data_IF_562475971745
#
_entry.id   IF_562475971745
#
_cell.length_a   1.000
_cell.length_b   1.000
_cell.length_c   1.000
_cell.angle_alpha   90.00
_cell.angle_beta   90.00
_cell.angle_gamma   90.00
#
_symmetry.space_group_name_H-M   'P 1'
#
loop_
_entity.id
_entity.type
_entity.pdbx_description
1 polymer ?
#
# COMPACT_ATOMS: atom_id res chain seq x y z
N UNK A 1 -10.80 1.86 26.54
CA UNK A 1 -10.19 1.67 25.24
C UNK A 1 -9.59 0.48 24.99
N UNK A 2 -10.72 -0.30 24.29
CA UNK A 2 -10.35 -1.72 24.05
C UNK A 2 -8.82 -1.11 23.19
N UNK A 3 -7.87 -1.74 23.20
CA UNK A 3 -6.51 -1.96 22.42
C UNK A 3 -6.68 -2.81 21.21
N UNK A 4 -7.00 -2.25 20.42
CA UNK A 4 -7.49 -3.14 18.84
C UNK A 4 -6.00 -3.51 18.88
N UNK A 5 -6.07 -4.91 18.68
CA UNK A 5 -5.33 -5.32 17.90
C UNK A 5 -5.09 -5.41 16.68
N UNK A 6 -4.28 -5.13 15.91
CA UNK A 6 -4.20 -5.08 14.52
C UNK A 6 -3.13 -5.42 13.39
N UNK A 7 -2.31 -6.88 14.40
CA UNK A 7 -1.40 -7.50 13.82
C UNK A 7 -1.44 -8.28 13.02
N UNK A 8 -2.56 -8.48 12.34
CA UNK A 8 -3.47 -9.52 11.28
C UNK A 8 -3.27 -8.63 10.32
N UNK A 9 -3.82 -7.27 10.15
CA UNK A 9 -4.01 -6.59 8.75
C UNK A 9 -3.05 -5.38 8.31
N UNK A 10 -2.26 -5.11 9.77
CA UNK A 10 -1.31 -4.29 9.72
C UNK A 10 -0.04 -4.24 8.89
N UNK A 11 0.73 -2.93 7.93
CA UNK A 11 2.06 -3.12 7.34
C UNK A 11 2.92 -3.60 8.58
N UNK A 12 4.04 -4.30 8.06
CA UNK A 12 5.65 -4.44 9.07
C UNK A 12 5.67 -3.01 9.74
N UNK A 13 6.58 -3.14 10.92
CA UNK A 13 6.98 -2.04 11.80
C UNK A 13 8.71 -2.72 11.36
N UNK A 14 9.33 -1.85 11.80
CA UNK A 14 10.86 -1.54 11.34
C UNK A 14 11.63 -2.51 12.10
N UNK A 15 11.05 -2.91 13.20
CA UNK A 15 11.83 -4.83 14.19
C UNK A 15 11.59 -5.40 13.05
N UNK A 16 10.43 -5.23 12.32
CA UNK A 16 9.99 -7.00 11.56
C UNK A 16 11.35 -6.99 10.42
N UNK A 17 11.47 -5.49 9.65
CA UNK A 17 11.72 -5.74 8.48
C UNK A 17 13.02 -6.63 8.08
N UNK A 18 14.24 -6.97 9.41
CA UNK A 18 15.07 -7.80 9.37
C UNK A 18 15.12 -8.78 9.20
N UNK A 19 14.07 -9.62 9.70
CA UNK A 19 13.59 -10.86 10.06
C UNK A 19 12.82 -11.11 8.69
N UNK A 20 12.00 -10.21 8.28
CA UNK A 20 10.88 -10.47 6.96
C UNK A 20 11.83 -10.83 5.73
N UNK A 21 12.91 -9.49 5.29
CA UNK A 21 13.69 -9.25 4.32
C UNK A 21 14.56 -11.23 4.23
N UNK A 22 15.19 -11.80 5.69
CA UNK A 22 15.31 -12.50 5.46
C UNK A 22 14.83 -13.66 5.35
N UNK A 23 13.64 -14.09 5.77
CA UNK A 23 12.58 -15.03 5.18
C UNK A 23 12.66 -14.87 3.36
N UNK A 24 12.23 -13.58 2.75
CA UNK A 24 12.15 -13.16 1.69
C UNK A 24 13.36 -13.99 0.54
N UNK A 25 14.29 -13.62 1.06
CA UNK A 25 15.67 -13.99 0.76
C UNK A 25 15.77 -15.83 0.73
N UNK A 26 15.18 -16.20 1.73
CA UNK A 26 15.42 -17.90 1.71
C UNK A 26 13.89 -18.57 0.72
N UNK A 27 12.90 -17.26 0.71
CA UNK A 27 11.62 -18.04 0.05
C UNK A 27 12.46 -18.52 -1.66
N UNK A 28 12.07 -20.04 -1.84
CA UNK A 28 12.26 -20.49 -3.09
C UNK A 28 11.77 -19.93 -4.79
N UNK A 29 10.39 -19.68 -4.51
CA UNK A 29 9.26 -18.80 -5.20
C UNK A 29 9.84 -17.74 -5.72
N UNK A 30 9.85 -16.87 -4.60
CA UNK A 30 10.64 -15.44 -4.74
C UNK A 30 11.87 -15.19 -5.98
N UNK A 31 12.45 -16.28 -5.06
CA UNK A 31 14.12 -16.31 -5.40
C UNK A 31 14.23 -17.06 -7.14
N UNK A 32 13.00 -17.93 -7.31
CA UNK A 32 12.74 -18.34 -8.60
C UNK A 32 11.78 -17.10 -9.42
N UNK A 33 11.38 -16.39 -9.33
CA UNK A 33 10.53 -14.93 -9.80
C UNK A 33 11.31 -14.15 -10.33
N UNK A 34 12.39 -13.65 -9.14
CA UNK A 34 13.46 -12.93 -9.51
C UNK A 34 14.50 -13.11 -10.50
N UNK A 35 14.89 -14.64 -10.23
CA UNK A 35 15.60 -15.31 -11.29
C UNK A 35 14.66 -14.92 -12.81
N UNK A 36 13.84 -15.56 -12.71
CA UNK A 36 12.99 -15.89 -14.24
C UNK A 36 12.79 -14.29 -14.65
N UNK A 37 12.80 -13.02 -13.81
CA UNK A 37 12.29 -12.38 -14.66
C UNK A 37 14.08 -11.28 -15.04
N UNK A 38 14.57 -11.56 -13.84
CA UNK A 38 16.45 -10.65 -14.15
C UNK A 38 16.84 -12.00 -15.57
N UNK A 39 17.28 -12.41 -15.26
CA UNK A 39 17.95 -13.57 -16.34
C UNK A 39 17.10 -14.57 -17.11
N UNK A 40 16.22 -14.44 -18.11
CA UNK A 40 15.42 -15.62 -18.16
C UNK A 40 15.81 -16.72 -19.05
N UNK A 41 16.76 -16.24 -20.08
CA UNK A 41 17.39 -17.09 -20.60
C UNK A 41 18.35 -18.52 -19.61
N UNK A 42 19.07 -17.53 -18.68
CA UNK A 42 19.88 -18.80 -17.75
C UNK A 42 18.96 -19.43 -17.01
N UNK A 43 18.12 -18.80 -16.64
CA UNK A 43 17.11 -19.55 -15.56
C UNK A 43 16.57 -20.77 -16.20
N UNK A 44 16.21 -20.50 -17.78
CA UNK A 44 15.78 -21.11 -18.42
C UNK A 44 16.40 -23.08 -18.51
N UNK A 45 17.64 -22.86 -18.85
CA UNK A 45 19.06 -23.65 -18.45
C UNK A 45 19.77 -24.23 -17.85
N UNK A 46 20.10 -23.41 -16.77
CA UNK A 46 20.82 -23.25 -15.78
C UNK A 46 19.92 -22.94 -14.39
N UNK A 47 18.99 -23.22 -14.23
CA UNK A 47 17.66 -22.63 -12.73
C UNK A 47 18.54 -22.79 -11.36
N UNK A 48 19.14 -23.82 -11.06
CA UNK A 48 20.10 -23.63 -10.03
C UNK A 48 20.87 -22.62 -9.59
N UNK A 49 21.88 -22.40 -10.55
CA UNK A 49 22.63 -21.49 -10.58
C UNK A 49 22.14 -19.82 -10.63
N UNK A 50 20.98 -19.46 -11.57
CA UNK A 50 20.21 -18.31 -11.60
C UNK A 50 19.54 -17.93 -10.54
N UNK A 51 19.27 -18.92 -9.92
CA UNK A 51 18.47 -18.77 -8.32
C UNK A 51 19.41 -18.76 -7.68
N UNK A 52 20.93 -19.23 -7.59
CA UNK A 52 21.59 -18.70 -6.47
C UNK A 52 22.35 -17.34 -6.45
N UNK A 53 22.76 -17.23 -8.06
CA UNK A 53 22.55 -15.63 -8.26
C UNK A 53 21.77 -14.66 -7.95
N UNK A 54 20.30 -15.19 -7.98
CA UNK A 54 19.09 -14.21 -7.94
C UNK A 54 19.41 -14.03 -6.09
N UNK A 55 19.69 -14.69 -5.89
CA UNK A 55 19.45 -15.23 -3.96
C UNK A 55 20.45 -13.85 -3.04
N UNK A 56 21.83 -14.13 -4.68
CA UNK A 56 22.91 -13.37 -3.38
C UNK A 56 22.87 -11.80 -3.87
N UNK A 57 22.03 -11.13 -5.14
CA UNK A 57 21.83 -10.06 -5.26
C UNK A 57 20.62 -9.60 -4.64
N UNK A 58 19.91 -10.53 -4.13
CA UNK A 58 18.61 -10.08 -3.62
C UNK A 58 19.26 -9.58 -1.74
N UNK A 59 20.37 -10.39 -1.17
CA UNK A 59 21.03 -10.28 -0.34
C UNK A 59 21.72 -9.12 -0.06
N UNK A 60 22.59 -8.72 -1.45
CA UNK A 60 23.22 -7.26 -1.92
C UNK A 60 22.44 -6.47 -1.62
N UNK A 61 21.13 -5.91 -1.73
CA UNK A 61 20.14 -5.37 -1.90
C UNK A 61 19.83 -4.84 -0.55
N UNK A 62 19.39 -6.26 -0.22
CA UNK A 62 18.99 -6.11 1.11
C UNK A 62 19.37 -5.28 2.32
N UNK A 63 21.25 -5.61 2.49
CA UNK A 63 21.75 -5.54 3.42
C UNK A 63 21.67 -4.20 4.14
N UNK A 64 21.21 -2.79 3.47
CA UNK A 64 20.75 -1.62 4.09
C UNK A 64 19.30 -1.39 4.44
N UNK A 65 18.42 -2.12 4.14
CA UNK A 65 17.11 -2.22 4.70
C UNK A 65 16.75 -3.02 6.04
N UNK A 66 16.77 -2.23 6.91
CA UNK A 66 16.37 -2.34 8.08
C UNK A 66 15.13 -1.60 9.42
N UNK A 67 14.61 -0.64 8.23
CA UNK A 67 13.35 0.48 8.50
C UNK A 67 12.10 -0.10 7.05
N UNK A 68 11.10 0.28 7.61
CA UNK A 68 10.10 0.83 6.22
C UNK A 68 10.43 1.59 5.59
N UNK A 69 11.24 2.64 6.13
CA UNK A 69 11.75 3.72 5.39
C UNK A 69 12.51 3.46 4.37
N UNK A 70 13.78 2.75 4.73
CA UNK A 70 14.77 2.29 3.96
C UNK A 70 13.89 1.11 2.66
N UNK A 71 12.74 0.80 2.72
CA UNK A 71 12.17 -0.11 2.03
C UNK A 71 11.25 1.04 0.70
N UNK A 72 10.75 2.11 1.26
CA UNK A 72 9.99 2.89 0.69
C UNK A 72 11.38 3.75 -0.38
N UNK A 73 12.37 4.34 0.06
CA UNK A 73 13.55 4.95 -0.53
C UNK A 73 13.65 4.06 -1.91
N UNK A 74 13.73 2.80 -1.61
CA UNK A 74 14.64 1.83 -2.66
C UNK A 74 13.17 1.67 -3.28
N UNK A 75 11.90 1.28 -3.24
CA UNK A 75 10.38 1.43 -4.20
C UNK A 75 10.86 2.90 -5.02
N UNK A 76 10.99 3.75 -4.03
CA UNK A 76 10.50 5.45 -5.09
C UNK A 76 11.94 5.53 -6.16
N UNK A 77 12.87 4.92 -5.46
CA UNK A 77 13.80 4.75 -6.64
C UNK A 77 13.90 4.29 -7.77
N UNK A 78 12.72 3.10 -8.05
CA UNK A 78 12.76 2.02 -9.07
C UNK A 78 11.22 2.61 -10.19
N UNK A 79 10.76 3.34 -9.13
CA UNK A 79 9.45 4.57 -9.61
C UNK A 79 10.06 5.72 -10.20
N UNK A 80 11.05 6.23 -10.29
CA UNK A 80 11.91 7.38 -10.22
C UNK A 80 12.62 6.63 -11.96
N UNK A 81 13.28 5.55 -11.40
CA UNK A 81 13.90 4.94 -12.77
C UNK A 81 13.03 4.25 -13.69
N UNK A 82 12.04 3.91 -13.44
CA UNK A 82 10.90 3.86 -14.56
C UNK A 82 10.25 4.79 -15.51
N UNK A 83 10.02 5.64 -14.28
CA UNK A 83 9.33 7.28 -14.73
C UNK A 83 10.40 7.27 -16.14
N UNK A 84 11.36 7.59 -15.76
CA UNK A 84 12.77 8.08 -16.60
C UNK A 84 12.72 7.58 -17.69
N UNK A 85 12.66 6.07 -17.63
CA UNK A 85 12.89 5.20 -18.74
C UNK A 85 11.45 4.65 -19.83
N UNK A 86 10.14 5.00 -19.21
CA UNK A 86 9.96 4.48 -19.59
C UNK A 86 8.13 5.14 -20.14
N UNK A 87 8.09 6.57 -19.18
CA UNK A 87 7.04 7.47 -19.82
C UNK A 87 7.67 8.71 -20.95
N UNK A 88 6.97 9.42 -21.09
CA UNK A 88 7.15 11.13 -21.51
C UNK A 88 7.01 11.73 -20.47
N UNK A 89 7.07 11.44 -19.35
CA UNK A 89 7.29 12.24 -18.29
C UNK A 89 6.08 11.97 -16.46
N UNK A 90 6.29 12.58 -16.01
CA UNK A 90 5.42 12.56 -14.43
C UNK A 90 5.28 13.63 -14.08
N UNK A 91 3.69 14.18 -14.06
CA UNK A 91 3.60 15.52 -13.52
C UNK A 91 2.35 15.09 -12.26
N UNK A 92 2.38 15.97 -11.23
CA UNK A 92 1.73 16.00 -9.83
C UNK A 92 1.35 17.43 -9.76
N UNK A 93 -0.03 17.58 -9.45
CA UNK A 93 -0.57 18.56 -9.38
C UNK A 93 -1.53 18.82 -7.91
N UNK A 94 -1.81 20.38 -7.02
CA UNK A 94 -2.71 20.12 -6.09
C UNK A 94 -1.86 19.75 -4.54
N UNK A 95 -0.23 18.68 -4.95
CA UNK A 95 0.11 18.64 -3.98
C UNK A 95 1.00 19.84 -3.03
N UNK A 96 0.98 21.06 -3.56
CA UNK A 96 1.60 22.16 -3.51
C UNK A 96 0.78 22.78 -2.15
N UNK A 97 -0.85 22.47 -2.23
CA UNK A 97 -1.81 23.09 -1.01
C UNK A 97 -1.92 21.97 -0.04
N UNK A 98 -0.93 21.10 0.04
CA UNK A 98 -1.27 20.02 1.60
C UNK A 98 0.13 20.38 2.47
N UNK A 99 -0.17 20.63 3.53
CA UNK A 99 0.79 20.31 4.59
C UNK A 99 1.63 19.07 4.65
N UNK A 100 2.93 19.52 5.03
CA UNK A 100 3.48 18.13 4.93
C UNK A 100 3.95 17.81 6.65
N UNK A 101 2.65 18.51 7.73
CA UNK A 101 3.01 17.71 9.26
C UNK A 101 1.45 17.09 9.11
N UNK A 102 0.59 17.34 8.22
CA UNK A 102 -0.58 16.50 8.29
C UNK A 102 -1.02 15.02 8.11
N UNK A 103 -1.77 14.21 8.76
CA UNK A 103 -1.86 12.83 7.91
C UNK A 103 -3.24 13.17 7.45
N UNK A 104 -3.62 12.56 5.78
CA UNK A 104 -4.31 12.71 4.76
C UNK A 104 -5.16 11.09 4.85
N UNK A 105 -6.46 11.07 4.11
CA UNK A 105 -7.19 10.20 3.58
C UNK A 105 -7.39 10.38 2.01
N UNK A 106 -6.52 10.01 1.20
CA UNK A 106 -6.30 9.68 -0.04
C UNK A 106 -7.15 8.99 -0.50
N UNK A 107 -8.02 9.53 -1.05
CA UNK A 107 -9.42 8.48 -1.82
C UNK A 107 -9.31 8.69 -3.51
N UNK A 108 -9.03 7.63 -4.17
CA UNK A 108 -8.05 7.55 -5.55
C UNK A 108 -8.85 6.88 -6.35
N UNK A 109 -9.38 7.21 -7.82
CA UNK A 109 -9.58 6.01 -8.86
C UNK A 109 -8.20 5.07 -8.71
N UNK A 110 -8.84 3.57 -9.32
CA UNK A 110 -7.77 2.69 -9.21
C UNK A 110 -7.71 1.60 -10.27
N UNK A 111 -7.04 1.36 -10.76
CA UNK A 111 -6.78 0.30 -12.12
C UNK A 111 -5.96 -0.58 -11.98
N UNK A 112 -4.50 -0.10 -11.27
CA UNK A 112 -3.40 -1.64 -10.90
C UNK A 112 -2.81 -1.15 -9.89
N UNK A 113 -3.33 -1.69 -8.86
CA UNK A 113 -2.69 -1.43 -6.91
C UNK A 113 -1.34 -1.11 -6.67
N UNK A 114 -0.58 -1.49 -7.57
CA UNK A 114 0.71 -1.80 -7.49
C UNK A 114 1.65 -0.24 -8.01
N UNK A 115 1.11 -0.24 -9.39
CA UNK A 115 1.27 1.15 -10.02
C UNK A 115 0.52 2.46 -9.18
N UNK A 116 -0.65 2.26 -9.11
CA UNK A 116 -1.65 3.38 -8.17
C UNK A 116 -1.14 3.78 -6.78
N UNK A 117 -0.86 3.02 -6.22
CA UNK A 117 -0.06 3.46 -4.87
C UNK A 117 1.05 3.64 -4.66
N UNK A 118 1.78 3.19 -6.01
CA UNK A 118 3.54 3.78 -6.09
C UNK A 118 3.36 4.53 -6.65
N UNK A 119 2.81 5.22 -7.56
CA UNK A 119 3.00 6.91 -8.34
C UNK A 119 2.73 7.74 -7.57
N UNK A 120 1.46 7.44 -6.69
CA UNK A 120 0.86 8.29 -5.33
C UNK A 120 2.26 8.10 -4.17
N UNK A 121 2.87 7.12 -3.79
CA UNK A 121 3.99 7.18 -2.87
C UNK A 121 4.77 7.88 -3.43
N UNK A 122 5.45 7.54 -4.56
CA UNK A 122 6.55 8.41 -5.72
C UNK A 122 6.10 9.78 -5.49
N UNK A 123 4.64 10.28 -5.71
CA UNK A 123 4.46 11.72 -5.84
C UNK A 123 4.58 12.59 -4.63
N UNK A 124 4.26 11.85 -3.06
CA UNK A 124 4.45 12.18 -1.99
C UNK A 124 5.81 12.18 -1.63
N UNK A 125 7.35 11.35 -1.66
CA UNK A 125 8.28 10.97 -1.66
C UNK A 125 9.21 12.31 -2.74
N UNK A 126 8.69 12.35 -3.93
CA UNK A 126 9.46 13.67 -4.22
C UNK A 126 9.02 14.62 -4.11
N UNK A 127 7.96 14.62 -3.12
CA UNK A 127 7.96 16.42 -2.83
C UNK A 127 8.05 16.41 -1.53
N UNK A 128 8.72 15.54 -0.72
CA UNK A 128 9.02 15.44 0.41
C UNK A 128 8.24 15.38 1.51
N UNK A 129 6.88 14.74 1.32
CA UNK A 129 5.90 14.26 2.00
C UNK A 129 6.04 12.27 2.39
N UNK A 130 5.96 12.05 3.91
CA UNK A 130 5.81 10.88 4.20
C UNK A 130 5.10 10.24 3.38
N UNK A 131 5.34 8.73 2.46
CA UNK A 131 4.50 7.76 2.13
C UNK A 131 3.60 7.32 2.66
N UNK A 132 2.21 7.32 2.27
CA UNK A 132 1.01 6.76 2.33
C UNK A 132 1.05 5.09 3.10
N UNK A 133 -0.08 4.39 3.91
CA UNK A 133 -0.32 3.41 4.04
C UNK A 133 -1.75 2.62 2.99
N UNK A 134 -1.51 2.17 2.45
CA UNK A 134 -2.08 1.58 1.21
C UNK A 134 -2.88 0.36 1.80
N UNK A 135 -4.55 0.47 1.80
CA UNK A 135 -5.61 -0.11 1.44
C UNK A 135 -5.39 -1.28 0.30
N UNK A 136 -5.17 -2.49 0.90
CA UNK A 136 -5.19 -3.51 -0.30
C UNK A 136 -6.06 -4.82 0.36
N UNK A 137 -6.94 -5.12 -1.25
CA UNK A 137 -8.06 -6.37 -0.60
C UNK A 137 -7.37 -7.71 -0.45
N UNK A 138 -7.85 -8.66 0.62
CA UNK A 138 -8.00 -10.27 1.07
C UNK A 138 -6.70 -10.92 0.15
N UNK A 139 -7.28 -10.53 -1.02
CA UNK A 139 -7.19 -11.28 -2.48
C UNK A 139 -5.79 -11.51 -2.79
N UNK A 140 -4.87 -10.07 -2.53
CA UNK A 140 -3.49 -9.85 -2.63
C UNK A 140 -2.56 -10.46 -1.76
N UNK A 141 -2.93 -10.48 -0.11
CA UNK A 141 -2.22 -11.15 0.88
C UNK A 141 -2.38 -12.72 0.85
N UNK A 142 -2.18 -13.65 -0.39
CA UNK A 142 -2.19 -14.42 -1.05
C UNK A 142 -1.05 -15.48 0.27
N UNK A 143 -0.70 -16.68 1.21
CA UNK A 143 -0.22 -17.11 1.79
C UNK A 143 1.52 -17.09 0.82
N UNK A 144 2.38 -16.89 1.80
CA UNK A 144 3.87 -16.94 0.92
C UNK A 144 4.25 -15.50 0.99
N UNK A 145 5.28 -15.39 0.31
CA UNK A 145 5.98 -14.12 -0.10
C UNK A 145 5.49 -12.96 -0.47
N UNK A 146 4.05 -12.89 -1.32
CA UNK A 146 3.59 -11.63 -1.54
C UNK A 146 2.74 -11.05 -0.46
N UNK A 147 2.66 -11.73 0.40
CA UNK A 147 1.72 -10.92 1.87
C UNK A 147 3.19 -10.31 2.58
N UNK A 148 4.50 -11.16 2.59
CA UNK A 148 5.26 -10.27 3.44
C UNK A 148 5.48 -8.91 2.61
N UNK A 149 6.08 -8.89 1.00
CA UNK A 149 5.85 -7.91 -0.21
C UNK A 149 5.02 -6.92 0.28
N UNK A 150 4.18 -7.07 -0.01
CA UNK A 150 2.91 -6.17 0.22
C UNK A 150 2.54 -5.62 1.82
N UNK A 151 3.09 -5.78 2.81
CA UNK A 151 3.25 -5.44 4.52
C UNK A 151 4.51 -4.58 3.87
N UNK A 152 5.61 -5.05 3.51
CA UNK A 152 6.96 -4.27 3.41
C UNK A 152 6.32 -2.78 2.42
N UNK A 153 5.38 -3.11 1.96
CA UNK A 153 5.02 -1.73 1.03
C UNK A 153 4.29 -0.87 1.61
N UNK A 154 3.76 -0.57 3.05
CA UNK A 154 3.14 -0.20 3.76
C UNK A 154 1.61 -0.92 3.53
N UNK A 155 1.25 -2.08 2.77
CA UNK A 155 -0.16 -2.02 2.47
C UNK A 155 -0.70 -2.50 3.99
N UNK A 156 -1.85 -2.43 3.99
CA UNK A 156 -2.64 -2.79 4.70
C UNK A 156 -4.05 -3.85 4.67
N UNK A 157 -4.44 -5.01 5.30
CA UNK A 157 -5.55 -5.55 4.96
C UNK A 157 -6.67 -4.95 4.88
N UNK A 158 -7.48 -4.89 4.07
CA UNK A 158 -9.33 -5.01 4.00
C UNK A 158 -9.76 -6.27 3.88
N UNK A 159 -10.43 -6.34 4.59
CA UNK A 159 -10.88 -8.32 4.77
C UNK A 159 -11.92 -7.73 3.72
N UNK A 160 -12.67 -8.46 2.94
CA UNK A 160 -13.78 -8.63 2.24
C UNK A 160 -15.01 -9.43 2.00
N UNK A 161 -14.57 -10.85 2.01
CA UNK A 161 -15.05 -12.03 1.65
C UNK A 161 -15.17 -12.88 3.05
N UNK A 162 -15.93 -11.80 3.86
CA UNK A 162 -16.20 -12.93 5.45
C UNK A 162 -17.58 -13.24 4.80
N UNK A 163 -18.21 -14.50 5.97
CA UNK A 163 -19.51 -14.92 5.87
C UNK A 163 -20.16 -14.28 6.77
N UNK A 164 -20.97 -13.81 6.44
CA UNK A 164 -22.28 -13.72 7.24
C UNK A 164 -22.14 -12.05 7.30
N UNK A 165 -23.21 -11.28 8.10
CA UNK A 165 -23.27 -9.89 8.19
C UNK A 165 -22.54 -9.32 9.34
N UNK A 166 -22.87 -10.15 10.34
CA UNK A 166 -22.26 -10.20 11.37
C UNK A 166 -20.49 -9.85 11.15
N UNK A 167 -19.87 -10.99 10.53
CA UNK A 167 -18.75 -11.16 10.07
C UNK A 167 -18.01 -9.58 9.44
N UNK A 168 -19.07 -9.57 8.23
CA UNK A 168 -18.70 -8.68 7.16
C UNK A 168 -19.01 -7.26 8.02
N UNK A 169 -19.69 -7.08 8.67
CA UNK A 169 -20.36 -5.64 9.97
C UNK A 169 -18.25 -5.84 10.74
N UNK A 170 -18.12 -5.93 11.42
CA UNK A 170 -16.95 -6.72 11.88
C UNK A 170 -15.69 -6.04 10.83
N UNK A 171 -15.72 -6.72 9.99
CA UNK A 171 -14.52 -6.35 9.06
C UNK A 171 -14.08 -4.94 8.63
N UNK A 172 -15.54 -4.40 8.66
CA UNK A 172 -15.75 -3.06 8.34
C UNK A 172 -15.69 -2.03 8.99
N UNK A 173 -15.93 -2.50 10.52
CA UNK A 173 -15.71 -1.61 11.97
C UNK A 173 -14.41 -1.60 12.05
N UNK A 174 -13.31 -2.78 12.02
CA UNK A 174 -12.12 -3.00 12.15
C UNK A 174 -11.27 -2.04 11.08
N UNK A 175 -11.90 -2.29 10.00
CA UNK A 175 -11.16 -1.59 8.60
C UNK A 175 -10.98 0.39 9.00
N UNK A 176 -12.43 0.53 9.72
CA UNK A 176 -12.72 2.21 9.96
C UNK A 176 -11.92 2.37 11.20
N UNK A 177 -11.73 1.44 12.20
CA UNK A 177 -10.76 1.82 13.62
C UNK A 177 -9.55 1.51 12.88
N UNK A 178 -8.98 1.02 12.33
CA UNK A 178 -7.68 0.96 11.83
C UNK A 178 -7.37 2.20 10.88
N UNK A 179 -8.04 2.74 10.13
CA UNK A 179 -7.51 3.57 9.33
C UNK A 179 -7.96 5.32 10.41
N UNK A 180 -8.59 4.94 11.10
CA UNK A 180 -8.48 6.59 12.11
C UNK A 180 -7.68 6.12 13.27
N UNK A 181 -6.90 5.31 13.24
CA UNK A 181 -5.76 4.99 14.68
C UNK A 181 -4.77 5.16 13.56
N UNK A 182 -4.47 5.13 12.37
CA UNK A 182 -3.51 5.82 11.20
C UNK A 182 -3.41 7.00 11.32
N UNK A 183 -4.48 7.72 11.23
CA UNK A 183 -4.77 8.73 10.89
C UNK A 183 -4.34 9.91 12.40
N UNK A 184 -4.73 9.11 13.23
CA UNK A 184 -4.39 9.67 14.67
C UNK A 184 -2.96 9.37 15.23
N UNK A 185 -2.51 8.56 14.47
CA UNK A 185 -1.03 8.31 14.87
C UNK A 185 -0.10 9.50 13.85
N UNK A 186 -0.74 9.92 12.76
CA UNK A 186 0.36 11.22 11.95
C UNK A 186 0.56 10.57 10.66
N UNK A 187 0.01 9.01 10.15
CA UNK A 187 0.27 8.47 8.95
C UNK A 187 -1.02 9.12 8.45
N UNK A 188 -0.51 8.95 6.84
CA UNK A 188 -1.30 8.99 5.79
C UNK A 188 -2.04 7.34 4.84
N UNK A 189 -3.26 7.71 4.57
CA UNK A 189 -3.56 6.64 4.11
C UNK A 189 -4.17 6.40 2.66
N UNK A 190 -4.17 5.96 2.00
CA UNK A 190 -4.59 5.40 0.27
C UNK A 190 -5.59 4.36 0.26
N UNK A 191 -6.74 4.84 -0.36
CA UNK A 191 -7.92 3.75 -0.59
C UNK A 191 -8.52 3.87 -2.38
N UNK A 192 -8.99 3.04 -2.62
CA UNK A 192 -9.63 3.27 -3.69
C UNK A 192 -11.30 3.67 -3.92
N UNK A 193 -11.86 4.39 -4.66
CA UNK A 193 -12.85 5.12 -4.28
C UNK A 193 -13.88 3.79 -4.41
N UNK A 194 -13.88 2.95 -5.08
CA UNK A 194 -14.93 1.38 -5.21
C UNK A 194 -13.87 0.71 -5.06
N UNK A 195 -14.78 -0.59 -5.27
CA UNK A 195 -14.56 -2.45 -5.27
C UNK A 195 -13.81 -2.54 -6.82
N UNK A 196 -13.23 -3.13 -7.08
CA UNK A 196 -12.75 -3.52 -8.46
C UNK A 196 -11.63 -2.55 -9.38
N UNK A 197 -11.36 -3.04 -9.98
CA UNK A 197 -10.67 -2.29 -11.00
C UNK A 197 -11.10 -1.07 -11.89
N UNK A 198 -10.94 -0.15 -12.66
CA UNK A 198 -11.18 1.02 -13.08
C UNK A 198 -11.14 0.82 -14.58
N UNK A 199 -12.00 0.86 -15.38
CA UNK A 199 -12.05 0.44 -17.10
C UNK A 199 -11.38 1.57 -17.94
N UNK A 200 -12.00 2.59 -17.19
CA UNK A 200 -12.15 4.27 -18.14
C UNK A 200 -11.30 5.15 -17.40
N UNK A 201 -10.77 4.63 -15.88
CA UNK A 201 -10.53 5.92 -15.41
C UNK A 201 -11.41 6.61 -14.44
N UNK A 202 -12.69 6.33 -14.78
CA UNK A 202 -13.83 7.53 -14.01
C UNK A 202 -14.67 6.56 -13.02
N UNK A 203 -13.74 6.67 -11.60
CA UNK A 203 -14.40 6.15 -10.85
C UNK A 203 -15.53 6.88 -10.08
N UNK A 204 -16.09 6.85 -9.42
CA UNK A 204 -17.27 7.60 -8.28
C UNK A 204 -17.28 7.08 -7.42
N UNK A 205 -16.98 7.66 -6.17
CA UNK A 205 -17.14 7.47 -4.59
C UNK A 205 -18.50 6.39 -4.58
N UNK A 206 -17.62 5.25 -4.01
CA UNK A 206 -19.11 4.31 -3.55
C UNK A 206 -19.89 5.02 -2.31
N UNK A 207 -20.94 5.07 -2.13
CA UNK A 207 -21.26 5.45 -0.94
C UNK A 207 -20.88 4.39 0.38
N UNK A 208 -21.22 3.21 0.28
CA UNK A 208 -20.55 2.25 1.26
C UNK A 208 -19.13 2.09 2.04
N UNK A 209 -18.01 3.11 0.95
CA UNK A 209 -16.66 3.32 1.54
C UNK A 209 -16.92 4.65 2.85
N UNK A 210 -17.46 5.45 2.60
CA UNK A 210 -17.92 6.87 3.13
C UNK A 210 -18.45 6.49 4.53
N UNK A 211 -19.75 5.44 4.66
CA UNK A 211 -19.96 4.85 5.49
C UNK A 211 -19.35 4.37 6.32
N UNK A 212 -18.39 3.31 5.63
CA UNK A 212 -17.32 2.22 6.46
C UNK A 212 -16.22 3.56 6.67
N UNK A 213 -15.78 4.53 6.30
CA UNK A 213 -14.79 5.65 7.18
C UNK A 213 -15.67 5.59 8.51
N UNK A 214 -16.62 6.35 8.66
CA UNK A 214 -17.37 6.78 9.51
C UNK A 214 -18.15 5.76 10.82
N UNK A 215 -17.24 4.65 10.62
CA UNK A 215 -18.25 3.87 11.32
C UNK A 215 -17.30 3.53 13.06
N UNK A 216 -16.01 4.18 13.04
CA UNK A 216 -14.73 4.01 14.54
C UNK A 216 -15.37 5.62 14.67
N UNK A 217 -16.43 6.48 14.50
CA UNK A 217 -16.76 7.81 14.47
C UNK A 217 -18.30 7.60 15.06
N UNK A 218 -18.81 6.74 15.38
CA UNK A 218 -20.26 6.28 15.54
C UNK A 218 -20.62 6.93 17.11
N UNK A 219 -19.97 7.06 18.14
CA UNK A 219 -19.79 7.81 19.33
C UNK A 219 -19.88 9.12 20.01
N UNK A 220 -19.28 9.96 18.92
CA UNK A 220 -18.75 10.88 18.92
C UNK A 220 -19.72 12.19 19.26
N UNK A 221 -19.59 13.31 19.87
CA UNK A 221 -20.59 14.31 20.66
C UNK A 221 -21.35 14.56 18.69
N UNK A 222 -20.83 14.77 17.63
CA UNK A 222 -21.26 14.85 16.56
C UNK A 222 -21.02 14.41 15.20
N UNK A 223 -22.08 12.99 14.76
CA UNK A 223 -21.86 11.92 13.68
C UNK A 223 -22.07 12.97 12.78
N UNK A 224 -22.32 14.06 12.71
CA UNK A 224 -22.36 14.30 10.93
C UNK A 224 -21.19 14.56 10.25
N UNK A 225 -21.61 13.95 8.81
CA UNK A 225 -20.63 13.61 7.63
C UNK A 225 -19.88 15.34 7.88
N UNK A 226 -20.01 16.42 7.97
CA UNK A 226 -19.82 18.21 7.96
C UNK A 226 -18.69 17.49 8.79
N UNK A 227 -19.31 17.16 10.35
CA UNK A 227 -17.95 16.90 11.76
C UNK A 227 -17.00 16.10 10.92
N UNK A 228 -17.14 14.87 10.60
CA UNK A 228 -16.28 14.03 10.25
C UNK A 228 -15.44 14.67 8.76
N UNK A 229 -15.85 15.32 8.17
CA UNK A 229 -14.77 15.86 6.95
C UNK A 229 -13.94 16.88 7.80
N UNK A 230 -14.62 17.85 8.38
CA UNK A 230 -13.61 18.47 9.53
C UNK A 230 -12.64 17.97 10.15
N UNK A 231 -12.54 16.74 10.71
CA UNK A 231 -11.20 16.61 11.60
C UNK A 231 -10.46 15.19 10.56
N UNK A 232 -10.88 14.75 9.48
CA UNK A 232 -10.12 14.18 8.58
C UNK A 232 -10.36 14.54 7.49
N UNK A 233 -8.96 14.93 6.89
CA UNK A 233 -8.14 15.50 5.46
C UNK A 233 -8.29 14.61 4.93
N UNK A 234 -9.63 14.33 4.29
CA UNK A 234 -9.87 13.75 2.96
C UNK A 234 -9.62 14.64 1.62
N UNK A 235 -8.38 13.84 0.70
CA UNK A 235 -8.25 14.38 -0.46
C UNK A 235 -8.58 13.43 -1.83
N UNK A 236 -9.54 13.76 -2.47
CA UNK A 236 -9.71 12.68 -3.66
C UNK A 236 -8.55 13.69 -4.91
N UNK A 237 -7.74 11.96 -4.96
CA UNK A 237 -6.92 11.96 -5.79
C UNK A 237 -7.04 11.57 -7.47
N UNK A 238 -6.82 11.72 -8.42
CA UNK A 238 -7.04 11.29 -9.42
C UNK A 238 -5.61 10.81 -10.27
N UNK A 239 -5.13 9.47 -10.66
CA UNK A 239 -4.25 9.16 -11.23
C UNK A 239 -4.87 8.63 -12.56
N UNK A 240 -3.64 8.76 -13.53
CA UNK A 240 -3.77 8.16 -15.05
C UNK A 240 -2.33 8.00 -15.37
N UNK A 241 -2.37 7.10 -16.13
CA UNK A 241 -1.41 6.66 -17.05
C UNK A 241 -1.75 5.45 -18.08
N UNK A 242 -0.73 5.31 -18.80
CA UNK A 242 -0.87 4.92 -20.47
C UNK A 242 -0.32 2.89 -19.84
N UNK A 243 -0.47 2.28 -20.24
CA UNK A 243 0.03 0.61 -20.40
C UNK A 243 0.37 0.42 -21.70
#
# INVERSE_FOLDING_TARGET
MIVDNFDDIRPYQDAEVAGVMERLIQDPDLVGSVAAFLVPRWYRFLPLSARMFARQLLRRRAKGLTTISDVQVLLSGYFEHMIRRTTDGFSCSGIERLDRELPYLFIANHRDIAMDSGFMNYALWSNDFPTSQIAVGDNLFSRGFESDLMRLTKSFVVVRNEKGLKAQYAALLRTSAYIRSTLDAGHSVWISQREGRSKDGFDRTEPAILKMFMLAYRNEADESVSAWLNQVQLVPVSISYEV
#
